data_IF_881797539466
#
_entry.id   IF_881797539466
#
_cell.length_a   1.000
_cell.length_b   1.000
_cell.length_c   1.000
_cell.angle_alpha   90.00
_cell.angle_beta   90.00
_cell.angle_gamma   90.00
#
_symmetry.space_group_name_H-M   'P 1'
#
loop_
_entity.id
_entity.type
_entity.pdbx_description
1 polymer ?
#
# COMPACT_ATOMS: atom_id res chain seq x y z
N UNK A 1 -12.63 -21.86 8.87
CA UNK A 1 -13.17 -22.91 9.93
C UNK A 1 -12.00 -23.93 10.47
N UNK A 2 -12.01 -24.47 11.74
CA UNK A 2 -10.57 -25.60 12.48
C UNK A 2 -10.86 -26.66 10.54
N UNK A 3 -11.44 -27.05 10.24
CA UNK A 3 -11.70 -27.52 8.85
C UNK A 3 -10.39 -27.22 7.92
N UNK A 4 -10.57 -26.03 7.58
CA UNK A 4 -9.38 -25.29 6.75
C UNK A 4 -8.46 -25.26 7.03
N UNK A 5 -7.90 -24.82 8.61
CA UNK A 5 -6.50 -24.65 9.32
C UNK A 5 -6.07 -26.41 8.90
N UNK A 6 -6.97 -26.88 9.91
CA UNK A 6 -6.16 -28.54 9.23
C UNK A 6 -5.67 -28.97 7.89
N UNK A 7 -6.86 -29.13 7.18
CA UNK A 7 -6.64 -28.93 6.04
C UNK A 7 -5.18 -28.55 5.17
N UNK A 8 -5.35 -27.62 5.78
CA UNK A 8 -3.98 -26.43 5.19
C UNK A 8 -2.61 -26.91 6.32
N UNK A 9 -2.92 -27.61 7.55
CA UNK A 9 -1.39 -27.88 8.01
C UNK A 9 -1.14 -29.44 7.73
N UNK A 10 -2.30 -29.96 6.85
CA UNK A 10 -2.20 -31.17 6.48
C UNK A 10 -1.04 -31.13 5.03
N UNK A 11 -1.90 -30.36 4.01
CA UNK A 11 -0.86 -30.04 2.94
C UNK A 11 -0.09 -29.35 3.01
N UNK A 12 0.62 -28.33 4.25
CA UNK A 12 1.86 -27.74 3.73
C UNK A 12 3.00 -28.76 4.83
N UNK A 13 2.35 -29.95 5.40
CA UNK A 13 3.12 -31.09 6.09
C UNK A 13 4.35 -31.76 4.24
N UNK A 14 3.82 -31.75 3.66
CA UNK A 14 4.52 -32.25 2.05
C UNK A 14 5.51 -30.97 2.29
N UNK A 15 5.94 -29.88 2.13
CA UNK A 15 6.50 -28.48 1.70
C UNK A 15 7.89 -28.36 2.18
N UNK A 16 8.97 -28.46 1.90
CA UNK A 16 10.15 -28.09 2.49
C UNK A 16 9.69 -26.55 3.25
N UNK A 17 10.29 -26.10 4.63
CA UNK A 17 9.67 -24.96 5.17
C UNK A 17 10.89 -23.69 4.89
N UNK A 18 12.13 -23.73 3.79
CA UNK A 18 13.09 -22.89 3.03
C UNK A 18 12.02 -23.04 1.91
N UNK A 19 11.11 -23.86 1.28
CA UNK A 19 10.40 -22.97 -0.06
C UNK A 19 9.48 -22.07 0.32
N UNK A 20 9.84 -20.99 -1.13
CA UNK A 20 8.81 -19.78 -0.96
C UNK A 20 7.66 -20.06 -1.04
N UNK A 21 6.53 -19.94 -0.02
CA UNK A 21 5.26 -19.91 -0.06
C UNK A 21 4.46 -18.85 0.12
N UNK A 22 3.53 -19.22 -1.46
CA UNK A 22 2.48 -18.36 -1.94
C UNK A 22 1.34 -19.09 -1.41
N UNK A 23 0.50 -17.77 -0.25
CA UNK A 23 -1.00 -18.72 0.12
C UNK A 23 -2.07 -17.25 -0.75
N UNK A 24 -3.11 -17.80 -1.35
CA UNK A 24 -3.84 -16.86 -2.03
C UNK A 24 -4.98 -17.21 -1.26
N UNK A 25 -5.76 -15.63 -1.35
CA UNK A 25 -7.06 -15.65 -0.65
C UNK A 25 -7.99 -14.33 -0.60
N UNK A 26 -9.33 -14.19 -0.29
CA UNK A 26 -10.14 -13.41 -0.38
C UNK A 26 -9.97 -12.49 0.60
N UNK A 27 -9.95 -12.98 1.97
CA UNK A 27 -9.98 -11.94 2.94
C UNK A 27 -8.72 -11.32 3.68
N UNK A 28 -8.51 -10.19 4.01
CA UNK A 28 -7.38 -9.89 4.67
C UNK A 28 -7.08 -11.02 6.16
N UNK A 29 -6.02 -11.43 6.38
CA UNK A 29 -6.13 -12.39 7.59
C UNK A 29 -5.08 -11.13 8.37
N UNK A 30 -4.57 -10.30 8.43
CA UNK A 30 -4.09 -9.62 9.64
C UNK A 30 -5.25 -8.58 10.13
N UNK A 31 -6.35 -8.21 9.42
CA UNK A 31 -7.59 -7.57 10.39
C UNK A 31 -8.39 -8.56 10.14
N UNK A 32 -9.22 -9.28 9.11
CA UNK A 32 -9.96 -9.06 8.69
C UNK A 32 -10.83 -10.82 8.72
N UNK A 33 -10.02 -11.84 9.51
CA UNK A 33 -10.22 -12.93 10.47
C UNK A 33 -10.47 -13.26 11.34
N UNK A 34 -11.19 -13.76 12.15
CA UNK A 34 -11.32 -13.75 13.80
C UNK A 34 -10.57 -15.28 14.39
N UNK A 35 -10.01 -15.95 12.95
CA UNK A 35 -9.32 -17.17 13.92
C UNK A 35 -7.69 -16.96 12.95
N UNK A 36 -7.16 -15.70 13.14
CA UNK A 36 -6.17 -15.63 12.37
C UNK A 36 -4.64 -16.01 13.04
N UNK A 37 -4.91 -15.94 14.36
CA UNK A 37 -3.77 -16.30 15.22
C UNK A 37 -3.14 -17.82 15.38
N UNK A 38 -4.17 -18.50 14.68
CA UNK A 38 -4.33 -20.37 14.24
C UNK A 38 -3.90 -20.20 12.73
N UNK A 39 -4.10 -19.37 11.86
CA UNK A 39 -3.76 -19.43 10.47
C UNK A 39 -2.16 -19.02 11.01
N UNK A 40 -1.64 -17.88 11.41
CA UNK A 40 -0.21 -17.67 11.86
C UNK A 40 0.30 -18.95 12.28
N UNK A 41 -0.51 -19.49 13.12
CA UNK A 41 0.47 -20.63 13.68
C UNK A 41 0.68 -22.17 12.95
N UNK A 42 -0.56 -22.12 12.02
CA UNK A 42 -0.45 -23.44 10.79
C UNK A 42 0.97 -22.65 10.00
N UNK A 43 1.62 -21.54 10.08
CA UNK A 43 2.56 -21.42 8.97
C UNK A 43 4.27 -21.42 9.70
N UNK A 44 4.04 -21.72 11.31
CA UNK A 44 5.28 -21.36 11.88
C UNK A 44 6.15 -22.51 11.31
N UNK A 45 7.47 -21.85 11.11
CA UNK A 45 8.74 -22.87 10.45
C UNK A 45 9.01 -22.31 9.59
N UNK A 46 7.97 -22.07 8.75
CA UNK A 46 8.45 -21.73 7.12
C UNK A 46 9.08 -20.28 7.28
N UNK A 47 10.08 -20.31 6.37
CA UNK A 47 10.94 -19.09 6.47
C UNK A 47 10.90 -17.83 5.59
N UNK A 48 9.69 -18.25 4.69
CA UNK A 48 9.64 -16.96 3.40
C UNK A 48 7.96 -17.33 3.18
N UNK A 49 7.23 -16.38 3.26
CA UNK A 49 5.42 -16.46 2.94
C UNK A 49 5.40 -15.60 2.97
N UNK A 50 4.69 -15.89 1.68
CA UNK A 50 3.27 -14.24 1.08
C UNK A 50 2.02 -14.91 0.97
N UNK A 51 1.04 -14.17 1.81
CA UNK A 51 -0.19 -14.05 1.44
C UNK A 51 -0.68 -13.12 0.59
N UNK A 52 -1.44 -13.25 -0.51
CA UNK A 52 -2.29 -12.69 -1.11
C UNK A 52 -3.50 -12.41 -1.11
N UNK A 53 -4.08 -11.24 -0.42
CA UNK A 53 -5.32 -10.96 0.05
C UNK A 53 -5.83 -9.50 -0.88
N UNK A 54 -7.15 -9.81 -0.68
CA UNK A 54 -8.16 -8.70 -0.98
C UNK A 54 -9.01 -8.21 -0.46
N UNK A 55 -10.36 -8.05 -1.22
CA UNK A 55 -11.93 -7.53 -0.73
C UNK A 55 -11.92 -6.45 -0.23
N UNK A 56 -10.95 -5.41 0.26
CA UNK A 56 -11.39 -4.36 1.02
C UNK A 56 -11.00 -2.69 0.33
N UNK A 57 -10.17 -2.96 -1.10
CA UNK A 57 -10.22 -2.03 -1.96
C UNK A 57 -9.67 -0.79 -1.50
N UNK A 58 -8.07 -1.36 -0.74
CA UNK A 58 -6.96 -0.52 -0.41
C UNK A 58 -6.16 -1.38 -0.93
N UNK A 59 -4.69 -0.72 -0.81
CA UNK A 59 -3.57 -1.30 -0.64
C UNK A 59 -2.35 -1.12 0.31
N UNK A 60 -2.21 -2.48 0.79
CA UNK A 60 -1.14 -2.70 2.06
C UNK A 60 -0.86 -3.39 2.39
N UNK A 61 0.68 -3.26 2.72
CA UNK A 61 1.47 -4.25 3.58
C UNK A 61 1.31 -4.60 5.18
N UNK A 62 1.40 -6.31 5.58
CA UNK A 62 1.44 -6.00 7.14
C UNK A 62 2.65 -7.41 7.18
N UNK A 63 3.37 -7.04 7.75
CA UNK A 63 4.56 -8.43 8.43
C UNK A 63 4.06 -8.56 9.09
N UNK A 64 4.02 -10.03 10.01
CA UNK A 64 3.77 -10.94 10.92
C UNK A 64 4.61 -11.77 11.15
N UNK A 65 5.76 -11.66 11.64
CA UNK A 65 6.89 -12.57 12.14
C UNK A 65 7.83 -12.83 10.71
N UNK A 66 7.37 -13.78 10.05
CA UNK A 66 7.98 -14.36 8.90
C UNK A 66 6.80 -14.48 8.03
N UNK A 67 5.79 -13.65 7.87
CA UNK A 67 4.41 -14.10 6.98
C UNK A 67 4.24 -12.54 6.50
N UNK A 68 4.35 -12.30 5.35
CA UNK A 68 4.57 -10.60 4.50
C UNK A 68 2.99 -10.82 3.64
N UNK A 69 2.29 -10.66 4.22
CA UNK A 69 0.52 -10.38 3.58
C UNK A 69 0.59 -8.91 2.77
N UNK A 70 0.05 -9.06 1.13
CA UNK A 70 -0.09 -8.00 0.22
C UNK A 70 -1.30 -7.83 -0.16
N UNK A 71 -1.87 -7.03 0.43
CA UNK A 71 -3.58 -7.26 0.46
C UNK A 71 -3.50 -5.67 -0.98
N UNK A 72 -3.66 -6.21 -1.69
CA UNK A 72 -3.82 -5.61 -2.88
C UNK A 72 -5.55 -4.57 -3.09
N UNK A 73 -4.95 -3.37 -3.65
CA UNK A 73 -5.79 -3.02 -4.35
C UNK A 73 -6.53 -3.35 -5.56
N UNK A 74 -7.67 -2.84 -6.02
CA UNK A 74 -8.53 -2.93 -7.12
C UNK A 74 -8.14 -2.49 -8.58
N UNK A 75 -8.23 -3.39 -9.05
CA UNK A 75 -8.63 -3.23 -10.49
C UNK A 75 -9.48 -1.98 -10.72
N UNK A 76 -10.97 -1.94 -10.21
CA UNK A 76 -12.00 -1.35 -10.40
C UNK A 76 -11.76 -0.04 -9.63
N UNK A 77 -10.70 -0.07 -8.64
CA UNK A 77 -11.05 1.15 -7.84
C UNK A 77 -11.95 0.87 -6.63
N UNK A 78 -12.59 2.08 -6.14
CA UNK A 78 -13.45 2.16 -5.26
C UNK A 78 -14.72 1.55 -5.80
N UNK A 79 -15.09 0.12 -6.28
CA UNK A 79 -16.19 -0.08 -6.62
C UNK A 79 -16.94 0.24 -8.23
N UNK A 80 -15.73 0.67 -9.12
CA UNK A 80 -16.07 1.03 -10.17
C UNK A 80 -16.48 2.68 -9.64
N UNK A 81 -16.50 3.33 -9.04
CA UNK A 81 -17.76 4.24 -8.90
C UNK A 81 -16.03 5.60 -8.82
N UNK A 82 -14.68 5.50 -8.94
CA UNK A 82 -13.69 5.81 -9.26
C UNK A 82 -12.04 5.51 -9.75
N UNK A 83 -11.62 6.30 -10.48
CA UNK A 83 -10.21 5.79 -10.55
C UNK A 83 -9.41 4.73 -9.64
N UNK A 84 -9.08 5.19 -8.55
CA UNK A 84 -8.71 5.20 -6.95
C UNK A 84 -9.95 3.94 -6.36
N UNK A 85 -8.76 3.22 -5.55
CA UNK A 85 -9.51 2.62 -3.91
C UNK A 85 -9.87 3.57 -3.33
N UNK A 86 -10.19 3.12 -1.92
CA UNK A 86 -10.69 3.94 -1.05
C UNK A 86 -9.04 4.55 -0.19
N UNK A 87 -8.61 4.27 -0.23
CA UNK A 87 -7.21 4.82 0.14
C UNK A 87 -6.01 5.82 -0.37
N UNK A 88 -6.66 6.37 -1.89
CA UNK A 88 -6.22 6.65 -2.78
C UNK A 88 -4.88 5.88 -3.91
N UNK A 89 -4.97 4.69 -3.97
CA UNK A 89 -4.38 4.06 -4.79
C UNK A 89 -4.85 3.86 -6.32
N UNK A 90 -4.48 4.31 -7.19
CA UNK A 90 -4.82 3.85 -8.29
C UNK A 90 -5.48 2.37 -8.86
N UNK A 91 -6.23 2.83 -9.77
CA UNK A 91 -7.13 1.28 -9.90
C UNK A 91 -5.93 0.40 -10.68
N UNK A 92 -5.48 -0.89 -10.21
CA UNK A 92 -4.84 -1.70 -10.81
C UNK A 92 -4.47 -2.78 -10.02
N UNK A 93 -2.96 -3.74 -10.21
CA UNK A 93 -2.59 -5.04 -9.49
C UNK A 93 -1.51 -4.96 -9.17
N UNK A 94 -0.96 -5.78 -8.17
CA UNK A 94 0.19 -6.52 -7.92
C UNK A 94 1.17 -7.53 -9.45
N UNK A 95 2.29 -7.41 -9.70
CA UNK A 95 3.02 -8.17 -10.36
C UNK A 95 4.13 -8.73 -9.23
N UNK A 96 3.98 -9.97 -9.53
CA UNK A 96 5.15 -10.77 -8.87
C UNK A 96 6.14 -11.49 -10.20
N UNK A 97 7.62 -11.24 -9.26
CA UNK A 97 8.43 -12.23 -10.27
C UNK A 97 9.00 -12.77 -9.40
N UNK A 98 9.02 -14.42 -9.75
CA UNK A 98 9.77 -15.57 -8.69
C UNK A 98 10.93 -16.02 -9.55
N UNK A 99 11.55 -16.28 -8.73
CA UNK A 99 13.31 -16.60 -9.21
C UNK A 99 13.83 -17.59 -8.03
N UNK A 100 13.78 -19.18 -8.57
CA UNK A 100 13.49 -20.04 -7.35
C UNK A 100 12.98 -19.76 -6.07
N UNK A 101 13.37 -19.38 -4.84
CA UNK A 101 12.72 -18.64 -3.71
C UNK A 101 12.43 -17.38 -3.66
N UNK A 102 13.23 -16.56 -4.75
CA UNK A 102 13.46 -15.29 -4.38
C UNK A 102 11.69 -15.00 -5.37
N UNK A 103 11.44 -14.11 -4.57
CA UNK A 103 10.00 -12.65 -5.11
C UNK A 103 10.56 -11.68 -4.60
N UNK A 104 10.32 -10.85 -6.23
CA UNK A 104 10.41 -9.59 -6.31
C UNK A 104 9.00 -9.34 -6.51
N UNK A 105 8.29 -7.64 -6.57
CA UNK A 105 6.91 -7.29 -6.66
C UNK A 105 6.48 -5.73 -6.84
N UNK A 106 6.19 -5.28 -7.71
CA UNK A 106 5.25 -4.06 -7.71
C UNK A 106 3.81 -4.18 -8.19
N UNK A 107 3.60 -2.54 -7.37
CA UNK A 107 2.63 -2.34 -7.74
C UNK A 107 2.07 -1.86 -9.60
N UNK A 108 1.34 -2.28 -10.24
CA UNK A 108 1.29 -1.91 -11.68
C UNK A 108 -0.27 -0.71 -11.66
N UNK A 109 -0.35 -0.13 -11.78
CA UNK A 109 -1.63 0.90 -12.01
C UNK A 109 -2.20 0.59 -13.30
N UNK A 110 -3.00 1.13 -13.57
CA UNK A 110 -3.90 0.06 -15.00
C UNK A 110 -4.01 1.56 -15.57
N UNK A 111 -3.76 2.02 -16.72
CA UNK A 111 -3.14 3.06 -17.53
C UNK A 111 -2.06 3.74 -17.56
N UNK A 112 -1.04 3.85 -16.41
CA UNK A 112 -0.44 4.34 -16.46
C UNK A 112 0.99 3.88 -16.34
N UNK A 113 2.50 4.44 -16.11
CA UNK A 113 3.29 3.50 -16.06
C UNK A 113 3.74 2.70 -14.81
N UNK A 114 4.36 2.14 -14.27
CA UNK A 114 4.69 1.24 -13.72
C UNK A 114 5.43 2.06 -12.77
N UNK A 115 6.50 3.37 -13.09
CA UNK A 115 7.29 3.64 -11.91
C UNK A 115 5.98 4.95 -11.09
N UNK A 116 4.72 4.32 -11.83
CA UNK A 116 4.04 5.50 -10.62
C UNK A 116 3.29 4.95 -9.51
N UNK A 117 4.49 4.88 -7.92
CA UNK A 117 3.99 4.46 -6.94
C UNK A 117 3.80 5.33 -5.93
N UNK A 118 3.50 6.52 -6.14
CA UNK A 118 3.26 7.20 -5.05
C UNK A 118 2.30 8.61 -5.67
N UNK A 119 1.91 9.20 -5.22
CA UNK A 119 1.35 10.72 -5.27
C UNK A 119 1.65 11.83 -4.46
N UNK A 120 1.89 12.61 -5.21
CA UNK A 120 1.90 14.09 -3.81
C UNK A 120 1.20 15.11 -4.14
N UNK A 121 1.37 15.70 -2.98
CA UNK A 121 -0.07 17.12 -2.90
C UNK A 121 0.94 18.13 -1.99
N UNK A 122 0.39 19.33 -2.80
CA UNK A 122 1.05 20.53 -1.73
C UNK A 122 -0.15 21.44 -1.50
N UNK A 123 -0.33 21.53 0.09
CA UNK A 123 -1.67 22.64 0.20
C UNK A 123 -0.66 24.09 0.96
N UNK A 124 -1.58 25.21 0.68
CA UNK A 124 -0.68 25.98 0.71
C UNK A 124 -1.81 26.44 2.73
N UNK A 125 -1.04 26.56 3.75
CA UNK A 125 -2.08 26.75 4.96
C UNK A 125 -1.77 28.48 5.08
N UNK A 126 -1.90 28.48 6.77
CA UNK A 126 -2.11 29.94 7.44
C UNK A 126 -0.20 30.65 7.04
N UNK A 127 0.44 29.79 7.75
CA UNK A 127 2.07 30.38 7.77
C UNK A 127 2.98 29.45 7.12
N UNK A 128 2.78 28.29 6.64
CA UNK A 128 3.69 27.09 6.13
C UNK A 128 2.49 26.42 4.69
N UNK A 129 3.27 25.67 4.31
CA UNK A 129 2.86 25.14 3.33
C UNK A 129 3.12 23.50 3.59
N UNK A 130 2.68 22.81 3.15
CA UNK A 130 2.37 21.34 3.37
C UNK A 130 2.91 20.35 2.35
N UNK A 131 3.86 19.57 2.61
CA UNK A 131 3.80 18.46 1.48
C UNK A 131 3.15 17.18 1.93
N UNK A 132 2.41 16.23 1.30
CA UNK A 132 1.95 15.14 1.37
C UNK A 132 2.16 14.20 0.46
N UNK A 133 2.57 13.21 0.79
CA UNK A 133 3.02 11.80 -0.40
C UNK A 133 1.98 10.45 0.18
N UNK A 134 0.96 10.39 -0.74
CA UNK A 134 0.54 8.76 -0.84
C UNK A 134 1.37 7.83 -1.42
N UNK A 135 1.83 6.86 -0.96
CA UNK A 135 3.03 5.66 -1.05
C UNK A 135 2.78 4.50 -1.00
N UNK A 136 1.56 3.99 -2.11
CA UNK A 136 1.08 2.90 -2.21
C UNK A 136 1.74 1.98 -2.05
N UNK A 137 1.06 0.62 -2.09
CA UNK A 137 2.48 -0.85 -1.64
C UNK A 137 3.63 -0.31 -1.20
N UNK A 138 3.61 0.75 0.60
CA UNK A 138 4.91 0.96 1.19
C UNK A 138 5.04 0.02 2.15
N UNK A 139 6.18 -0.54 3.01
CA UNK A 139 6.64 -1.22 3.75
C UNK A 139 7.54 -1.07 4.59
N UNK A 140 8.01 -1.05 5.53
CA UNK A 140 9.29 -0.18 6.81
C UNK A 140 10.47 -0.68 6.02
N UNK A 141 10.64 -1.34 4.61
CA UNK A 141 12.45 -1.52 4.17
C UNK A 141 12.14 -0.28 3.60
N UNK A 142 11.13 0.25 2.89
CA UNK A 142 11.05 1.79 1.84
C UNK A 142 11.90 2.76 2.68
N UNK A 143 12.08 3.81 1.51
CA UNK A 143 12.36 4.93 2.10
C UNK A 143 11.98 6.37 1.74
N UNK A 144 11.28 7.18 1.87
CA UNK A 144 10.10 8.21 1.25
C UNK A 144 11.56 9.34 1.99
N UNK A 145 11.99 9.81 0.69
CA UNK A 145 12.76 11.20 1.14
C UNK A 145 11.94 12.03 -0.04
N UNK A 146 12.81 13.78 0.63
CA UNK A 146 11.86 14.78 0.00
C UNK A 146 13.17 15.71 -0.61
N UNK A 147 13.15 16.80 -1.35
CA UNK A 147 13.77 17.85 -1.27
C UNK A 147 12.98 18.72 -2.13
N UNK A 148 13.45 20.43 -0.98
CA UNK A 148 12.81 21.46 -1.18
C UNK A 148 13.95 22.47 -1.81
N UNK A 149 13.70 23.41 -3.50
CA UNK A 149 14.12 23.62 -4.03
C UNK A 149 15.94 23.06 -4.17
N UNK A 150 15.92 22.04 -4.47
CA UNK A 150 16.99 20.94 -4.91
C UNK A 150 17.83 20.70 -3.58
N UNK A 151 17.31 21.62 -2.04
CA UNK A 151 17.58 21.26 -1.24
C UNK A 151 17.28 19.74 -0.24
N UNK A 152 18.22 18.64 0.23
CA UNK A 152 17.89 17.58 0.29
C UNK A 152 17.68 17.77 2.06
N UNK A 153 16.12 17.24 2.11
CA UNK A 153 15.46 17.63 3.67
C UNK A 153 15.77 16.25 4.71
N UNK A 154 16.00 15.07 3.98
CA UNK A 154 15.94 13.80 4.63
C UNK A 154 14.67 12.60 4.31
N UNK A 155 14.41 12.33 5.54
CA UNK A 155 13.40 11.08 5.33
C UNK A 155 11.82 12.07 5.81
N UNK A 156 10.72 11.72 4.94
CA UNK A 156 9.77 12.23 5.16
C UNK A 156 8.42 11.62 6.65
N UNK A 157 7.96 12.51 7.18
CA UNK A 157 7.50 11.81 8.65
C UNK A 157 6.51 10.96 8.39
N UNK A 158 6.12 9.80 8.20
CA UNK A 158 4.71 8.67 7.98
C UNK A 158 3.54 9.45 9.31
N UNK A 159 2.75 9.35 8.46
CA UNK A 159 1.77 9.54 9.97
C UNK A 159 0.32 8.88 8.84
N UNK A 160 -0.83 8.22 10.39
CA UNK A 160 -1.91 7.57 9.83
C UNK A 160 -2.65 9.09 9.19
N UNK A 161 -3.77 9.24 8.35
CA UNK A 161 -4.61 9.77 7.20
C UNK A 161 -5.18 9.44 6.11
N UNK A 162 -6.27 10.28 5.43
CA UNK A 162 -6.89 10.34 4.26
C UNK A 162 -5.96 10.62 3.50
N UNK A 163 -6.02 10.08 1.96
CA UNK A 163 -5.35 10.60 1.05
C UNK A 163 -6.36 11.85 0.16
N UNK A 164 -5.96 12.93 0.01
CA UNK A 164 -6.90 14.45 -0.14
C UNK A 164 -7.49 13.73 -1.48
N UNK A 165 -7.10 13.36 -2.06
CA UNK A 165 -8.02 12.77 -3.80
C UNK A 165 -8.86 11.82 -3.63
N UNK A 166 -9.25 10.87 -2.46
CA UNK A 166 -10.05 10.30 -2.02
C UNK A 166 -10.88 10.79 -1.47
N UNK A 167 -10.55 11.77 -0.57
CA UNK A 167 -11.64 12.62 0.16
C UNK A 167 -12.43 13.05 -0.58
N UNK A 168 -11.73 13.98 -1.78
CA UNK A 168 -12.02 14.71 -3.08
C UNK A 168 -13.78 14.09 -4.08
N UNK A 169 -12.94 12.45 -3.80
CA UNK A 169 -13.84 11.84 -4.76
C UNK A 169 -14.92 11.72 -3.77
N UNK A 170 -14.87 10.94 -2.75
CA UNK A 170 -15.43 10.08 -2.04
C UNK A 170 -15.98 10.35 -0.55
N UNK A 171 -16.04 11.38 -0.48
CA UNK A 171 -16.47 11.89 0.82
C UNK A 171 -17.50 13.57 0.98
N UNK A 172 -18.56 12.97 1.18
CA UNK A 172 -19.70 14.12 1.16
C UNK A 172 -21.28 13.25 0.92
N UNK A 173 -22.30 14.50 1.68
CA UNK A 173 -23.57 13.80 1.77
C UNK A 173 -24.27 13.71 0.19
N UNK A 174 -23.45 14.01 -0.85
CA UNK A 174 -23.72 13.81 -2.28
C UNK A 174 -22.81 13.44 -3.09
N UNK A 175 -21.60 12.32 -2.44
CA UNK A 175 -20.37 11.85 -3.39
C UNK A 175 -20.70 10.68 -2.42
N UNK A 176 -19.76 9.78 -2.94
CA UNK A 176 -19.85 9.46 -4.51
C UNK A 176 -20.97 9.49 -5.77
N UNK A 177 -21.20 10.08 -6.24
CA UNK A 177 -22.10 10.09 -7.37
C UNK A 177 -21.91 8.68 -7.81
N UNK A 178 -23.61 8.36 -8.16
CA UNK A 178 -24.07 6.84 -8.56
C UNK A 178 -24.01 5.79 -7.28
N UNK A 179 -22.70 4.84 -6.79
CA UNK A 179 -22.84 4.02 -5.90
C UNK A 179 -22.19 4.83 -4.45
N UNK A 180 -23.24 5.35 -3.90
CA UNK A 180 -23.15 6.13 -2.99
C UNK A 180 -22.41 5.73 -1.59
N UNK A 181 -22.21 4.13 -1.81
CA UNK A 181 -21.27 3.87 -0.13
C UNK A 181 -19.70 3.97 -0.10
N UNK A 182 -18.91 3.76 -1.26
CA UNK A 182 -17.59 4.23 -0.81
C UNK A 182 -17.38 5.60 -0.11
N UNK A 183 -16.57 5.23 0.54
CA UNK A 183 -16.18 6.57 1.89
C UNK A 183 -14.46 6.14 1.78
N UNK A 184 -13.58 6.97 2.00
CA UNK A 184 -12.63 7.44 2.09
C UNK A 184 -12.04 6.18 2.97
N UNK A 185 -10.91 5.39 2.97
CA UNK A 185 -10.43 4.48 4.26
C UNK A 185 -9.29 5.56 4.74
N UNK A 186 -9.01 5.15 6.37
CA UNK A 186 -7.86 5.53 6.65
C UNK A 186 -6.51 4.51 6.22
N UNK A 187 -5.79 5.61 6.10
CA UNK A 187 -4.04 4.70 5.80
C UNK A 187 -2.64 5.01 6.53
N UNK A 188 -2.03 4.43 6.80
CA UNK A 188 -0.66 4.64 7.11
C UNK A 188 0.60 4.99 6.50
N UNK A 189 0.09 4.71 4.97
CA UNK A 189 1.20 4.98 4.11
C UNK A 189 1.12 6.27 3.12
N UNK A 190 0.58 7.45 4.90
CA UNK A 190 1.04 8.33 4.09
C UNK A 190 2.04 9.11 4.46
N UNK A 191 2.66 9.96 4.17
CA UNK A 191 3.94 10.71 4.73
C UNK A 191 3.73 12.36 3.97
N UNK A 192 4.22 13.10 5.42
CA UNK A 192 4.01 14.47 5.63
C UNK A 192 5.49 15.38 5.76
N UNK A 193 5.59 16.71 4.97
CA UNK A 193 6.64 17.20 5.56
C UNK A 193 5.58 19.11 5.79
N UNK A 194 6.36 19.43 6.59
CA UNK A 194 5.81 21.27 6.78
C UNK A 194 7.14 21.95 6.11
N UNK A 195 6.67 22.87 5.64
CA UNK A 195 7.81 24.14 5.13
C UNK A 195 7.27 25.31 4.54
N UNK A 196 8.47 26.17 4.47
CA UNK A 196 8.01 27.94 4.66
C UNK A 196 7.94 28.24 3.58
N UNK A 197 6.71 29.03 3.13
CA UNK A 197 5.63 29.61 1.83
C UNK A 197 6.51 30.20 0.61
N UNK A 198 7.91 30.44 0.65
CA UNK A 198 9.06 30.94 -0.29
C UNK A 198 9.23 30.13 -1.00
N UNK A 199 9.24 28.28 -0.36
CA UNK A 199 9.69 27.71 -1.43
C UNK A 199 8.50 27.33 -2.95
N UNK A 200 9.68 26.86 -3.50
CA UNK A 200 8.87 27.17 -5.31
C UNK A 200 8.51 25.59 -5.96
N UNK A 201 9.87 24.63 -5.45
CA UNK A 201 9.77 23.12 -5.67
C UNK A 201 9.45 22.35 -4.52
N UNK A 202 9.10 21.44 -4.76
CA UNK A 202 9.32 20.36 -4.05
C UNK A 202 9.50 19.10 -4.56
N UNK A 203 9.91 17.60 -4.25
CA UNK A 203 10.57 16.86 -4.92
C UNK A 203 10.46 15.84 -3.90
N UNK A 204 9.77 14.52 -4.28
CA UNK A 204 9.63 13.05 -3.54
C UNK A 204 10.43 12.43 -3.63
N UNK A 205 11.44 11.33 -3.08
CA UNK A 205 12.04 10.54 -4.08
C UNK A 205 11.34 9.36 -3.02
N UNK A 206 11.00 7.94 -3.37
CA UNK A 206 10.61 7.12 -2.58
C UNK A 206 11.83 5.92 -3.09
N UNK A 207 12.38 5.21 -2.10
CA UNK A 207 12.97 3.66 -2.65
C UNK A 207 12.58 2.87 -2.51
N UNK A 208 11.91 1.76 -2.84
CA UNK A 208 11.43 0.20 -2.81
C UNK A 208 12.84 0.02 -1.92
N UNK A 209 12.39 -1.95 -1.61
CA UNK A 209 13.26 -2.55 -0.51
C UNK A 209 13.96 -3.61 -2.04
N UNK A 210 13.70 -2.75 -3.18
CA UNK A 210 14.57 -3.81 -4.12
C UNK A 210 15.73 -2.73 -4.95
N UNK A 211 15.64 -1.55 -4.26
CA UNK A 211 16.33 -0.55 -4.48
C UNK A 211 16.15 0.30 -5.94
N UNK A 212 14.70 0.40 -6.26
CA UNK A 212 14.12 0.68 -7.58
C UNK A 212 13.98 2.58 -6.55
N UNK A 213 14.00 3.48 -7.38
CA UNK A 213 13.57 4.49 -7.18
C UNK A 213 12.52 5.62 -7.95
N UNK A 214 11.33 5.36 -7.48
CA UNK A 214 10.53 6.58 -8.09
C UNK A 214 10.54 8.07 -7.06
N UNK A 215 10.08 8.74 -8.71
CA UNK A 215 10.04 10.27 -8.30
C UNK A 215 9.33 10.72 -8.53
N UNK A 216 8.77 11.67 -7.80
CA UNK A 216 7.83 13.12 -7.97
C UNK A 216 8.22 14.49 -7.94
N UNK A 217 7.93 15.48 -8.92
CA UNK A 217 8.01 16.78 -8.42
C UNK A 217 7.11 17.65 -8.88
N UNK A 218 6.70 18.83 -8.15
CA UNK A 218 5.62 19.76 -8.65
C UNK A 218 6.25 21.28 -7.87
N UNK A 219 5.32 22.07 -8.11
CA UNK A 219 5.38 23.67 -7.95
C UNK A 219 4.48 23.23 -6.66
N UNK A 220 5.30 24.35 -5.48
CA UNK A 220 4.71 24.28 -4.26
C UNK A 220 3.82 25.56 -4.27
#
# INVERSE_FOLDING_TARGET
>A
TQDQLDWLAKDLSFIDKDALLIISLHIPVHNSVKNNTDFYKVLEGFKNVHVLSGHTHFNVNTINGNVYEHNHGTVCGAWWTGPICTDGTPSGYGVYEVKGNDLAWYYKPTGLEKDHQHTIYVDTLTNQKRLLANVWNWDPEWKVEYELDGKKMGTMEQQKGYDPLSIKLYKGDKLPVGRTFPEPSEIDHLFIAHFNLEVKNVKVIVSDRFGNKYIKEADA
#
